data_IF_886016506105
#
_entry.id   IF_886016506105
#
_cell.length_a   1.000
_cell.length_b   1.000
_cell.length_c   1.000
_cell.angle_alpha   90.00
_cell.angle_beta   90.00
_cell.angle_gamma   90.00
#
_symmetry.space_group_name_H-M   'P 1'
#
loop_
_entity.id
_entity.type
_entity.pdbx_description
1 polymer ?
#
# COMPACT_ATOMS: atom_id res chain seq x y z
N UNK A 1 19.19 25.60 1.67
CA UNK A 1 18.03 24.92 3.11
C UNK A 1 18.46 25.03 4.56
N UNK A 2 17.42 25.57 5.09
CA UNK A 2 18.54 25.99 6.83
C UNK A 2 18.49 25.00 7.74
N UNK A 3 19.44 25.13 8.72
CA UNK A 3 19.75 23.66 9.73
C UNK A 3 18.12 23.03 10.22
N UNK A 4 17.43 24.09 10.69
CA UNK A 4 15.93 24.36 10.70
C UNK A 4 15.15 23.25 10.22
N UNK A 5 15.33 23.58 8.88
CA UNK A 5 14.31 23.38 7.44
C UNK A 5 14.70 21.51 7.40
N UNK A 6 15.55 21.28 7.39
CA UNK A 6 16.27 19.83 7.37
C UNK A 6 15.80 19.12 8.66
N UNK A 7 15.68 19.63 10.02
CA UNK A 7 15.48 18.84 10.95
C UNK A 7 13.86 18.44 10.85
N UNK A 8 13.31 20.13 10.76
CA UNK A 8 11.74 19.75 10.59
C UNK A 8 11.59 18.70 9.50
N UNK A 9 12.18 18.51 8.21
CA UNK A 9 11.57 17.85 7.16
C UNK A 9 11.95 16.05 7.53
N UNK A 10 13.17 15.88 8.55
CA UNK A 10 13.19 14.49 8.95
C UNK A 10 12.13 14.66 10.16
N UNK A 11 11.60 15.09 10.52
CA UNK A 11 10.63 14.98 11.93
C UNK A 11 9.01 14.73 11.05
N UNK A 12 9.15 15.30 10.03
CA UNK A 12 7.39 14.75 8.56
C UNK A 12 7.57 13.51 8.16
N UNK A 13 8.85 13.38 7.75
CA UNK A 13 8.98 11.77 7.14
C UNK A 13 9.02 11.07 8.05
N UNK A 14 9.70 10.72 9.43
CA UNK A 14 9.22 9.91 10.56
C UNK A 14 7.85 9.95 10.43
N UNK A 15 6.91 11.00 10.75
CA UNK A 15 5.45 10.76 11.05
C UNK A 15 5.28 10.62 9.63
N UNK A 16 5.56 10.53 8.73
CA UNK A 16 4.55 10.29 7.79
C UNK A 16 4.87 8.61 7.72
N UNK A 17 6.22 8.22 8.11
CA UNK A 17 5.99 6.59 8.06
C UNK A 17 5.06 6.15 9.19
N UNK A 18 5.01 6.45 10.43
CA UNK A 18 4.13 6.32 11.69
C UNK A 18 2.87 6.27 10.90
N UNK A 19 2.31 7.32 10.49
CA UNK A 19 1.04 7.44 9.85
C UNK A 19 0.62 6.37 8.44
N UNK A 20 1.14 5.81 7.92
CA UNK A 20 1.45 4.92 7.29
C UNK A 20 1.56 3.39 7.70
N UNK A 21 2.35 3.24 8.43
CA UNK A 21 2.02 2.09 9.29
C UNK A 21 0.68 1.86 10.16
N UNK A 22 -0.09 3.17 10.79
CA UNK A 22 -1.20 2.81 11.53
C UNK A 22 -2.10 2.84 10.45
N UNK A 23 -2.37 3.32 8.92
CA UNK A 23 -3.29 3.20 7.91
C UNK A 23 -3.70 1.81 8.01
N UNK A 24 -1.83 0.83 7.81
CA UNK A 24 -1.48 -0.46 7.34
C UNK A 24 -2.64 -1.25 8.49
N UNK A 25 -2.07 -1.17 9.85
CA UNK A 25 -2.44 -1.85 10.86
C UNK A 25 -4.34 -1.36 10.75
N UNK A 26 -4.83 0.03 10.75
CA UNK A 26 -6.50 0.26 10.35
C UNK A 26 -6.81 -0.79 9.50
N UNK A 27 -6.59 -1.25 8.32
CA UNK A 27 -6.70 -2.11 7.05
C UNK A 27 -7.02 -3.74 7.44
N UNK A 28 -6.02 -3.60 8.16
CA UNK A 28 -5.78 -4.91 8.40
C UNK A 28 -6.95 -5.69 9.50
N UNK A 29 -6.97 -4.82 10.64
CA UNK A 29 -7.91 -4.84 11.66
C UNK A 29 -9.16 -4.65 10.97
N UNK A 30 -9.49 -3.91 10.26
CA UNK A 30 -11.24 -3.23 9.56
C UNK A 30 -11.60 -5.28 8.52
N UNK A 31 -10.55 -6.07 8.42
CA UNK A 31 -10.92 -7.01 7.82
C UNK A 31 -11.41 -8.03 8.72
N UNK A 32 -11.43 -7.68 9.81
CA UNK A 32 -11.98 -8.51 10.93
C UNK A 32 -13.36 -8.30 11.62
N UNK A 33 -13.85 -7.30 10.77
CA UNK A 33 -15.30 -6.11 11.10
C UNK A 33 -15.57 -6.27 12.30
N UNK A 34 -14.67 -5.57 13.33
CA UNK A 34 -14.35 -5.14 14.92
C UNK A 34 -15.07 -4.28 15.07
N UNK A 35 -15.78 -4.40 16.75
CA UNK A 35 -16.79 -3.61 16.98
C UNK A 35 -16.44 -1.81 17.59
N UNK A 36 -15.26 -1.69 16.92
CA UNK A 36 -15.19 -0.24 16.88
C UNK A 36 -14.55 0.49 15.43
N UNK A 37 -14.88 -0.26 14.48
CA UNK A 37 -15.07 0.60 12.98
C UNK A 37 -15.16 2.02 12.79
N UNK A 38 -15.83 2.74 13.12
CA UNK A 38 -16.07 4.18 13.71
C UNK A 38 -14.76 4.80 14.43
N UNK A 39 -13.54 4.33 14.79
CA UNK A 39 -12.81 4.52 15.49
C UNK A 39 -11.36 4.22 14.26
N UNK A 40 -11.70 3.29 13.05
CA UNK A 40 -10.81 2.97 12.53
C UNK A 40 -10.74 4.16 11.30
N UNK A 41 -12.25 4.13 10.97
CA UNK A 41 -12.37 5.30 10.16
C UNK A 41 -11.66 6.78 10.55
N UNK A 42 -12.07 6.88 11.98
CA UNK A 42 -11.74 8.46 12.23
C UNK A 42 -10.15 8.67 12.12
N UNK A 43 -9.50 7.47 12.58
CA UNK A 43 -8.16 7.37 12.51
C UNK A 43 -7.50 7.36 10.89
N UNK A 44 -7.86 6.64 9.97
CA UNK A 44 -7.67 6.95 8.91
C UNK A 44 -7.74 8.51 8.20
N UNK A 45 -8.81 9.35 8.70
CA UNK A 45 -9.28 10.61 8.14
C UNK A 45 -7.69 11.49 8.38
N UNK A 46 -7.66 11.29 10.16
CA UNK A 46 -6.53 11.81 10.44
C UNK A 46 -4.88 11.45 9.52
N UNK A 47 -4.57 10.59 9.43
CA UNK A 47 -3.54 9.94 8.85
C UNK A 47 -3.62 10.35 7.20
N UNK A 48 -4.65 10.82 7.07
CA UNK A 48 -4.95 11.38 5.00
C UNK A 48 -5.04 12.96 5.40
N UNK A 49 -5.23 13.98 6.70
CA UNK A 49 -4.90 15.00 6.96
C UNK A 49 -3.81 15.63 6.73
N UNK A 50 -2.99 14.84 7.42
CA UNK A 50 -1.67 14.66 7.48
C UNK A 50 -0.58 14.55 6.10
N UNK A 51 -1.37 13.69 5.34
CA UNK A 51 -0.59 13.49 4.34
C UNK A 51 -0.80 14.29 3.33
N UNK A 52 -2.14 15.01 3.38
CA UNK A 52 -2.75 16.37 2.42
C UNK A 52 -1.79 17.49 2.54
N UNK A 53 -1.11 17.79 4.20
CA UNK A 53 -0.20 18.77 4.89
C UNK A 53 1.13 18.28 4.20
N UNK A 54 1.43 16.83 4.07
CA UNK A 54 2.45 16.58 3.58
C UNK A 54 3.14 16.96 2.49
N UNK A 55 1.96 16.95 1.68
CA UNK A 55 1.60 16.60 0.09
C UNK A 55 2.07 18.47 -0.38
N UNK A 56 1.27 19.16 0.47
CA UNK A 56 0.72 20.84 0.35
C UNK A 56 2.21 21.30 0.24
N UNK A 57 3.03 20.74 1.89
CA UNK A 57 4.25 21.39 2.23
C UNK A 57 5.36 21.17 1.30
N UNK A 58 5.39 19.65 0.80
CA UNK A 58 6.67 19.62 -0.22
C UNK A 58 6.09 20.25 -1.71
N UNK A 59 5.06 20.46 -1.93
CA UNK A 59 4.95 21.56 -2.96
C UNK A 59 5.19 22.74 -2.55
N UNK A 60 5.43 23.39 -1.81
CA UNK A 60 5.36 24.96 -1.64
C UNK A 60 7.01 25.23 -1.35
N UNK A 61 7.30 23.78 -1.15
CA UNK A 61 9.22 24.04 -1.26
C UNK A 61 9.96 23.68 -2.28
N UNK A 62 9.41 22.90 -3.39
CA UNK A 62 10.22 22.81 -4.30
C UNK A 62 10.03 24.06 -5.13
N UNK A 63 11.37 24.21 -5.40
CA UNK A 63 11.10 25.45 -6.59
C UNK A 63 10.43 25.26 -7.77
N UNK A 64 10.74 24.06 -8.59
CA UNK A 64 10.65 23.39 -9.20
C UNK A 64 9.15 22.56 -9.71
N UNK A 65 8.09 23.45 -10.13
CA UNK A 65 6.82 22.88 -10.17
C UNK A 65 6.61 21.53 -10.71
N UNK A 66 7.37 21.83 -12.10
CA UNK A 66 7.43 20.94 -13.20
C UNK A 66 8.15 19.52 -13.18
N UNK A 67 9.06 19.37 -12.04
CA UNK A 67 9.43 18.23 -11.65
C UNK A 67 8.30 17.55 -10.51
N UNK A 68 8.21 18.51 -9.46
CA UNK A 68 7.03 18.02 -8.81
C UNK A 68 6.33 16.79 -9.59
N UNK A 69 5.19 17.23 -10.48
CA UNK A 69 4.40 16.53 -10.43
C UNK A 69 4.90 15.25 -11.47
N UNK A 70 6.53 15.03 -12.04
CA UNK A 70 7.00 13.84 -12.22
C UNK A 70 7.41 12.98 -11.49
N UNK A 71 8.08 13.63 -10.23
CA UNK A 71 8.23 12.53 -9.35
C UNK A 71 7.09 11.59 -8.88
N UNK A 72 7.45 10.15 -8.87
CA UNK A 72 6.82 8.96 -9.08
C UNK A 72 5.69 9.20 -7.70
N UNK A 73 6.60 9.71 -6.43
CA UNK A 73 5.89 9.38 -5.08
C UNK A 73 4.81 10.81 -4.60
N UNK A 74 5.43 11.76 -5.87
CA UNK A 74 4.41 13.14 -5.56
C UNK A 74 3.06 12.63 -6.55
N UNK A 75 3.20 12.00 -7.43
CA UNK A 75 1.67 11.52 -7.91
C UNK A 75 0.93 10.20 -7.47
N UNK A 76 1.74 9.11 -6.36
CA UNK A 76 1.21 8.37 -5.80
C UNK A 76 0.35 8.55 -4.47
N UNK A 77 1.02 10.14 -3.99
CA UNK A 77 0.53 11.01 -2.90
C UNK A 77 -0.75 11.69 -3.11
N UNK A 78 -0.78 12.31 -4.57
CA UNK A 78 -2.03 12.75 -4.85
C UNK A 78 -2.89 12.40 -5.57
N UNK A 79 -2.73 10.60 -5.77
CA UNK A 79 -3.55 9.83 -6.09
C UNK A 79 -4.32 8.99 -4.93
N UNK A 80 -3.70 9.00 -3.95
CA UNK A 80 -4.12 8.49 -2.59
C UNK A 80 -5.23 9.72 -2.41
N UNK A 81 -4.40 10.73 -2.08
CA UNK A 81 -5.37 11.86 -1.46
C UNK A 81 -7.05 12.41 -2.51
N UNK A 82 -6.70 12.11 -3.55
CA UNK A 82 -7.81 12.52 -4.60
C UNK A 82 -8.74 11.45 -4.56
N UNK A 83 -8.24 9.52 -4.39
CA UNK A 83 -9.02 8.64 -3.60
C UNK A 83 -9.81 8.97 -2.50
N UNK A 84 -9.23 9.40 -1.64
CA UNK A 84 -9.92 9.29 -0.18
C UNK A 84 -11.11 10.37 0.15
N UNK A 85 -10.99 12.07 -0.83
CA UNK A 85 -11.84 12.91 -0.87
C UNK A 85 -12.72 12.34 -1.65
N UNK A 86 -12.56 11.99 -2.80
CA UNK A 86 -14.04 10.80 -3.20
C UNK A 86 -14.70 10.03 -2.41
N UNK A 87 -13.97 9.03 -1.65
CA UNK A 87 -14.68 8.66 -0.39
C UNK A 87 -15.67 9.49 0.35
N UNK A 88 -14.77 10.21 1.00
CA UNK A 88 -15.59 11.04 2.30
C UNK A 88 -16.72 12.14 1.19
N UNK A 89 -16.39 12.30 0.26
CA UNK A 89 -17.93 12.52 -0.69
C UNK A 89 -19.24 11.93 -0.71
N UNK A 90 -18.38 10.53 -1.07
CA UNK A 90 -19.66 9.29 -1.86
C UNK A 90 -20.25 8.63 -0.01
N UNK A 91 -19.82 9.00 1.24
CA UNK A 91 -20.30 9.29 2.12
C UNK A 91 -21.48 9.75 2.23
N UNK A 92 -21.33 11.21 1.89
CA UNK A 92 -21.64 12.30 2.10
C UNK A 92 -23.20 12.40 1.40
N UNK A 93 -23.28 11.69 -0.01
CA UNK A 93 -24.53 11.34 -1.19
C UNK A 93 -24.72 10.41 -0.82
N UNK A 94 -24.02 9.23 -0.90
CA UNK A 94 -24.48 7.77 -0.43
C UNK A 94 -24.24 7.05 0.09
N UNK A 95 -25.08 6.64 1.18
CA UNK A 95 -25.60 5.63 2.72
C UNK A 95 -25.00 3.64 2.21
N UNK A 96 -24.26 4.29 0.49
CA UNK A 96 -24.29 2.92 0.09
C UNK A 96 -22.83 2.56 0.77
N UNK A 97 -22.93 1.24 0.92
CA UNK A 97 -21.87 -0.16 1.57
C UNK A 97 -20.93 0.20 0.49
N UNK A 98 -20.84 0.11 -1.12
CA UNK A 98 -20.30 -0.39 -2.25
C UNK A 98 -19.10 0.51 -2.47
N UNK A 99 -18.91 1.50 -1.85
CA UNK A 99 -17.97 3.15 -1.89
C UNK A 99 -16.31 2.42 -1.15
N UNK A 100 -16.58 1.42 0.30
CA UNK A 100 -15.97 0.96 1.27
C UNK A 100 -14.42 0.08 0.64
N UNK A 101 -14.89 -0.62 -0.56
CA UNK A 101 -14.12 -1.60 -1.15
C UNK A 101 -13.36 -1.02 -2.56
N UNK A 102 -13.73 0.36 -2.84
CA UNK A 102 -13.00 0.98 -3.62
C UNK A 102 -11.71 1.97 -2.87
N UNK A 103 -11.75 2.16 -1.67
CA UNK A 103 -10.91 3.29 -1.03
C UNK A 103 -9.89 2.04 -0.12
N UNK A 104 -10.29 0.74 0.16
CA UNK A 104 -9.48 -0.57 0.32
C UNK A 104 -8.26 -0.77 -0.87
N UNK A 105 -8.66 -0.69 -1.72
CA UNK A 105 -7.84 -0.87 -2.78
C UNK A 105 -6.30 0.66 -3.17
N UNK A 106 -7.01 1.86 -2.84
CA UNK A 106 -6.29 2.96 -2.74
C UNK A 106 -5.32 3.17 -1.53
N UNK A 107 -6.02 2.30 -0.76
CA UNK A 107 -5.09 2.47 0.94
C UNK A 107 -3.69 1.41 0.27
N UNK A 108 -4.60 0.75 -0.33
CA UNK A 108 -2.72 -0.39 -0.60
C UNK A 108 -1.51 0.30 -1.37
N UNK A 109 -2.11 1.20 -2.32
CA UNK A 109 -1.34 2.61 -3.00
C UNK A 109 -0.15 2.79 -1.82
N UNK A 110 -0.63 3.55 -0.83
CA UNK A 110 -0.02 4.13 0.42
C UNK A 110 1.20 3.28 0.66
N UNK A 111 1.70 1.70 0.71
CA UNK A 111 2.60 0.75 0.93
C UNK A 111 3.62 1.35 0.23
N UNK A 112 3.19 1.50 -1.32
CA UNK A 112 4.11 2.00 -1.73
C UNK A 112 5.32 3.50 -1.44
N UNK A 113 5.00 4.03 -0.40
CA UNK A 113 5.58 5.55 0.37
C UNK A 113 6.72 4.18 0.70
N UNK A 114 6.39 3.30 1.67
CA UNK A 114 7.45 2.47 1.99
C UNK A 114 8.49 2.08 1.00
N UNK A 115 8.47 2.27 0.02
CA UNK A 115 10.00 2.57 -1.21
C UNK A 115 10.32 3.51 -1.07
N UNK A 116 9.55 4.87 -0.28
CA UNK A 116 10.75 6.06 0.33
C UNK A 116 11.57 5.64 1.14
N UNK A 117 11.77 4.54 2.32
CA UNK A 117 12.67 3.98 2.81
C UNK A 117 14.39 3.64 1.72
N UNK A 118 13.75 3.39 0.45
CA UNK A 118 15.11 2.31 -0.37
C UNK A 118 15.77 3.68 -0.52
N UNK A 119 15.07 5.01 -0.39
CA UNK A 119 16.13 6.21 -0.30
C UNK A 119 17.72 6.70 0.71
N UNK A 120 17.56 5.41 2.36
CA UNK A 120 17.73 5.70 3.06
C UNK A 120 19.32 5.22 2.86
N UNK A 121 19.66 4.34 1.59
CA UNK A 121 20.57 3.95 1.35
C UNK A 121 20.90 2.95 2.43
N UNK A 122 19.80 1.90 2.80
CA UNK A 122 20.03 1.00 3.41
C UNK A 122 20.58 -0.98 2.73
N UNK A 123 20.99 -1.30 2.89
CA UNK A 123 21.90 -2.34 2.59
C UNK A 123 20.55 -3.03 1.17
N UNK A 124 21.39 -3.42 0.35
CA UNK A 124 20.46 -3.68 -1.36
C UNK A 124 19.63 -5.11 -0.89
N UNK A 125 20.25 -5.95 0.18
CA UNK A 125 19.11 -7.13 0.05
C UNK A 125 18.45 -6.77 1.12
N UNK A 126 18.39 -6.33 2.53
CA UNK A 126 17.08 -5.85 2.78
C UNK A 126 16.07 -4.91 2.02
N UNK A 127 16.24 -3.77 1.17
CA UNK A 127 15.45 -3.25 0.12
C UNK A 127 14.67 -4.34 -0.63
N UNK A 128 15.65 -5.51 -1.34
CA UNK A 128 14.98 -6.75 -1.90
C UNK A 128 13.81 -7.34 -1.23
N UNK A 129 14.34 -7.90 0.20
CA UNK A 129 13.30 -8.32 1.24
C UNK A 129 11.93 -7.49 1.42
N UNK A 130 12.08 -6.50 1.56
CA UNK A 130 10.96 -5.64 1.82
C UNK A 130 10.14 -5.20 0.49
N UNK A 131 10.79 -5.30 -0.46
CA UNK A 131 10.01 -4.97 -1.70
C UNK A 131 9.17 -6.05 -2.29
N UNK A 132 9.60 -7.29 -1.65
CA UNK A 132 9.31 -8.63 -1.44
C UNK A 132 8.06 -8.53 -0.96
N UNK A 133 8.17 -8.38 0.43
CA UNK A 133 7.23 -8.25 1.57
C UNK A 133 5.71 -7.01 1.25
N UNK A 134 6.60 -6.25 0.54
CA UNK A 134 5.53 -5.06 0.46
C UNK A 134 4.25 -5.64 -1.44
N UNK A 135 5.04 -6.29 -1.85
CA UNK A 135 4.69 -6.82 -3.38
C UNK A 135 3.46 -8.34 -2.75
N UNK A 136 3.65 -9.29 -1.74
CA UNK A 136 3.03 -9.87 -0.90
C UNK A 136 1.63 -9.58 -0.34
N UNK A 137 2.17 -8.14 0.56
CA UNK A 137 1.04 -7.53 0.82
C UNK A 137 0.10 -6.81 0.31
N UNK A 138 0.54 -6.33 -0.94
CA UNK A 138 -0.36 -5.64 -1.70
C UNK A 138 -1.22 -6.71 -2.39
N UNK A 139 -0.68 -7.72 -3.25
CA UNK A 139 -1.55 -8.55 -3.60
C UNK A 139 -2.34 -8.89 -3.16
N UNK A 140 -2.44 -9.56 -1.74
CA UNK A 140 -2.95 -10.48 -0.45
C UNK A 140 -4.13 -9.43 -0.24
N UNK A 141 -4.22 -7.79 -0.58
CA UNK A 141 -5.07 -6.92 0.05
C UNK A 141 -6.70 -7.23 -1.31
N UNK A 142 -5.27 -7.05 -2.71
CA UNK A 142 -5.96 -7.21 -3.89
C UNK A 142 -7.21 -8.64 -3.58
N UNK A 143 -6.49 -9.64 -3.47
CA UNK A 143 -7.26 -11.02 -3.26
C UNK A 143 -8.37 -11.02 -2.46
N UNK A 144 -7.99 -10.38 -1.08
CA UNK A 144 -9.26 -10.58 0.20
C UNK A 144 -10.09 -9.59 -0.69
N UNK A 145 -10.25 -8.41 -0.87
CA UNK A 145 -11.18 -7.48 -2.01
C UNK A 145 -11.46 -8.11 -2.65
N UNK A 146 -10.95 -9.23 -3.91
CA UNK A 146 -11.67 -9.86 -4.69
C UNK A 146 -12.51 -10.34 -4.92
N UNK A 147 -12.01 -11.33 -3.43
CA UNK A 147 -12.50 -12.70 -3.00
C UNK A 147 -13.55 -12.73 -1.89
N UNK A 148 -13.57 -11.67 -1.13
CA UNK A 148 -13.64 -11.83 0.25
C UNK A 148 -15.70 -12.27 0.20
N UNK A 149 -16.24 -11.17 -0.55
CA UNK A 149 -18.09 -11.63 -0.72
C UNK A 149 -18.11 -13.43 -1.30
N UNK A 150 -16.95 -13.97 -2.19
CA UNK A 150 -17.64 -15.02 -2.58
C UNK A 150 -16.67 -16.17 -1.97
N UNK A 151 -15.75 -16.34 -1.84
CA UNK A 151 -14.70 -17.27 -1.36
C UNK A 151 -14.80 -17.29 0.42
N UNK A 152 -15.58 -18.33 0.69
CA UNK A 152 -15.46 -18.56 2.03
C UNK A 152 -14.64 -18.97 2.81
N UNK A 153 -13.59 -19.48 1.56
CA UNK A 153 -12.29 -19.77 2.43
C UNK A 153 -10.84 -18.65 2.91
N UNK A 154 -11.68 -17.42 2.25
CA UNK A 154 -11.09 -15.98 2.53
C UNK A 154 -12.01 -15.39 3.14
N UNK A 155 -11.72 -15.19 4.42
CA UNK A 155 -12.84 -14.40 5.72
C UNK A 155 -12.00 -12.98 5.89
N UNK A 156 -10.31 -13.05 6.02
CA UNK A 156 -10.14 -11.72 6.88
C UNK A 156 -8.62 -11.94 5.68
N UNK A 157 -7.98 -10.96 5.77
CA UNK A 157 -6.64 -10.34 5.35
C UNK A 157 -5.49 -11.55 5.55
N UNK A 158 -5.33 -12.16 6.40
CA UNK A 158 -4.50 -13.12 6.70
C UNK A 158 -4.58 -14.46 6.23
N UNK A 159 -6.13 -14.92 5.91
CA UNK A 159 -6.32 -15.81 4.69
C UNK A 159 -6.31 -15.94 3.49
N UNK A 160 -6.15 -14.38 2.74
CA UNK A 160 -5.53 -13.63 1.31
C UNK A 160 -3.77 -13.70 1.55
N UNK A 161 -4.00 -13.33 2.93
CA UNK A 161 -1.85 -13.35 2.72
C UNK A 161 -0.88 -14.72 2.74
N UNK A 162 -1.73 -15.95 3.30
CA UNK A 162 -1.67 -17.16 3.61
C UNK A 162 -1.19 -17.50 1.93
N UNK A 163 -3.23 -17.40 1.24
CA UNK A 163 -2.76 -17.79 0.40
C UNK A 163 -2.30 -17.36 -0.57
N UNK A 164 -1.74 -15.87 -0.70
CA UNK A 164 -0.80 -14.79 -1.68
C UNK A 164 0.40 -15.67 -1.23
N UNK A 165 0.79 -15.71 -0.24
CA UNK A 165 2.26 -16.25 0.09
C UNK A 165 2.70 -18.21 -0.24
N UNK A 166 1.93 -18.39 -0.10
CA UNK A 166 2.04 -20.15 -0.49
C UNK A 166 2.44 -20.06 -2.13
N UNK A 167 1.42 -19.46 -2.52
CA UNK A 167 1.44 -18.91 -4.26
C UNK A 167 2.48 -18.39 -5.12
N UNK A 168 3.11 -17.13 -4.29
CA UNK A 168 4.17 -16.94 -4.92
C UNK A 168 5.58 -17.47 -4.29
N UNK A 169 5.34 -18.47 -3.36
CA UNK A 169 6.62 -19.08 -2.83
C UNK A 169 6.42 -20.53 -3.42
N UNK A 170 5.61 -21.11 -4.12
CA UNK A 170 5.08 -21.86 -5.11
C UNK A 170 4.76 -23.31 -4.08
N UNK A 171 4.93 -23.25 -3.47
CA UNK A 171 3.84 -24.34 -2.19
C UNK A 171 2.92 -25.05 -2.85
N UNK A 172 1.98 -23.44 -2.63
CA UNK A 172 0.82 -24.51 -3.60
C UNK A 172 0.19 -25.64 -2.86
N UNK A 173 -0.62 -25.35 -1.69
CA UNK A 173 -1.11 -26.73 -0.69
C UNK A 173 -2.70 -26.96 -1.73
N UNK A 174 -3.05 -25.67 -2.67
CA UNK A 174 -4.18 -25.69 -2.75
C UNK A 174 -5.69 -25.38 -2.06
N UNK A 175 -5.40 -25.77 -0.77
CA UNK A 175 -6.71 -25.78 0.58
C UNK A 175 -7.18 -24.36 -0.15
N UNK A 176 -6.92 -22.87 -0.63
CA UNK A 176 -7.43 -21.34 -1.08
C UNK A 176 -7.21 -21.32 -2.37
N UNK A 177 -7.94 -21.37 -3.40
CA UNK A 177 -8.11 -20.63 -4.64
C UNK A 177 -8.85 -20.27 -5.02
N UNK A 178 -8.90 -18.73 -5.50
CA UNK A 178 -9.01 -18.12 -6.28
C UNK A 178 -10.43 -18.45 -7.13
N UNK A 179 -12.20 -17.67 -6.80
CA UNK A 179 -13.16 -18.19 -7.41
C UNK A 179 -13.47 -16.92 -8.47
N UNK A 180 -13.04 -15.79 -8.77
CA UNK A 180 -13.23 -14.52 -9.18
C UNK A 180 -12.15 -14.98 -10.44
N UNK A 181 -12.33 -13.93 -11.53
CA UNK A 181 -11.54 -14.28 -12.71
C UNK A 181 -11.25 -13.12 -12.19
N UNK A 182 -11.43 -11.94 -11.41
CA UNK A 182 -10.20 -10.88 -11.18
C UNK A 182 -9.00 -11.60 -9.73
N UNK A 183 -9.80 -12.27 -9.21
CA UNK A 183 -8.63 -13.15 -8.17
C UNK A 183 -7.85 -13.46 -9.13
N UNK A 184 -7.88 -14.34 -10.13
CA UNK A 184 -7.43 -15.36 -10.92
C UNK A 184 -6.42 -14.17 -11.62
N UNK A 185 -6.81 -13.16 -12.59
CA UNK A 185 -5.40 -12.34 -12.57
C UNK A 185 -4.79 -11.75 -11.44
N UNK A 186 -5.46 -11.65 -10.71
CA UNK A 186 -4.52 -10.05 -10.15
C UNK A 186 -3.17 -11.56 -9.11
N UNK A 187 -3.38 -12.99 -8.91
CA UNK A 187 -2.22 -13.74 -8.33
C UNK A 187 -1.49 -13.84 -9.69
N UNK A 188 -1.75 -14.57 -11.31
CA UNK A 188 -1.29 -14.50 -12.26
C UNK A 188 0.24 -13.21 -12.42
N UNK A 189 -1.06 -12.08 -12.47
CA UNK A 189 0.37 -10.82 -12.05
C UNK A 189 1.23 -10.61 -11.40
N UNK A 190 0.29 -10.75 -10.10
CA UNK A 190 1.46 -11.26 -8.87
C UNK A 190 2.87 -12.04 -8.86
N UNK A 191 2.26 -12.87 -8.88
CA UNK A 191 3.78 -14.41 -9.36
C UNK A 191 4.63 -13.85 -10.57
N UNK A 192 4.35 -13.57 -11.64
CA UNK A 192 4.74 -12.36 -12.63
C UNK A 192 6.00 -11.83 -12.35
N UNK A 193 5.52 -10.50 -11.39
CA UNK A 193 6.40 -9.22 -10.99
C UNK A 193 7.22 -10.19 -10.18
N UNK A 194 7.10 -11.26 -9.08
CA UNK A 194 7.80 -11.83 -8.08
C UNK A 194 9.24 -12.20 -9.11
N UNK A 195 8.73 -13.30 -10.10
CA UNK A 195 9.75 -13.78 -10.76
C UNK A 195 10.76 -12.68 -11.49
N UNK A 196 9.89 -12.08 -11.94
CA UNK A 196 10.85 -10.43 -12.95
C UNK A 196 11.68 -9.97 -11.66
N UNK A 197 11.50 -9.94 -10.38
CA UNK A 197 12.05 -9.56 -9.27
C UNK A 197 12.98 -10.18 -9.37
N UNK A 198 13.05 -11.29 -8.95
CA UNK A 198 14.07 -12.37 -8.75
C UNK A 198 14.98 -12.75 -9.68
N UNK A 199 14.71 -12.69 -10.89
CA UNK A 199 15.51 -12.63 -12.00
C UNK A 199 16.54 -11.18 -12.25
N UNK A 200 15.82 -10.74 -11.90
CA UNK A 200 16.62 -9.00 -12.01
C UNK A 200 17.73 -8.87 -10.48
N UNK A 201 17.17 -9.48 -9.20
CA UNK A 201 18.23 -9.68 -8.42
C UNK A 201 19.60 -11.03 -8.75
N UNK A 202 18.98 -11.77 -9.04
CA UNK A 202 19.69 -12.66 -9.69
C UNK A 202 21.07 -12.20 -10.49
N UNK A 203 20.14 -11.64 -11.67
CA UNK A 203 21.45 -10.87 -12.62
C UNK A 203 22.61 -10.36 -11.85
N UNK A 204 21.99 -9.02 -11.48
CA UNK A 204 22.84 -8.31 -10.60
C UNK A 204 23.99 -9.00 -9.51
N UNK A 205 23.06 -9.65 -8.70
CA UNK A 205 24.47 -10.88 -7.85
C UNK A 205 25.40 -11.80 -8.82
N UNK A 206 25.18 -12.17 -10.03
CA UNK A 206 26.14 -12.69 -11.01
C UNK A 206 27.26 -11.67 -11.56
N UNK A 207 26.60 -10.15 -11.38
CA UNK A 207 27.42 -9.35 -12.60
C UNK A 207 28.35 -8.61 -11.22
N UNK A 208 28.17 -9.16 -10.01
CA UNK A 208 29.12 -8.51 -9.25
C UNK A 208 28.57 -6.93 -8.78
N UNK A 209 27.22 -6.38 -9.15
CA UNK A 209 26.98 -5.17 -8.88
C UNK A 209 26.36 -5.15 -7.74
#
# INVERSE_FOLDING_TARGET
MNLKDIKLKKIIEILSLIFTLEIVISFILSTYNPPYQDLLIKLDYLSIMFFTFEFIYNFYYIEDKTKFFKDVYNIVDAIVILAFLLYSLQLFYSKAFLGLRVINILRILILLRIIKLRRLKENPELINFLSLLIICFISSCLIWIAESDVNPAINNFFDAFYFTTISITTVGYGDITPKTDAGKLIIIFSVLFFISGLITSLQKALKGE
#
